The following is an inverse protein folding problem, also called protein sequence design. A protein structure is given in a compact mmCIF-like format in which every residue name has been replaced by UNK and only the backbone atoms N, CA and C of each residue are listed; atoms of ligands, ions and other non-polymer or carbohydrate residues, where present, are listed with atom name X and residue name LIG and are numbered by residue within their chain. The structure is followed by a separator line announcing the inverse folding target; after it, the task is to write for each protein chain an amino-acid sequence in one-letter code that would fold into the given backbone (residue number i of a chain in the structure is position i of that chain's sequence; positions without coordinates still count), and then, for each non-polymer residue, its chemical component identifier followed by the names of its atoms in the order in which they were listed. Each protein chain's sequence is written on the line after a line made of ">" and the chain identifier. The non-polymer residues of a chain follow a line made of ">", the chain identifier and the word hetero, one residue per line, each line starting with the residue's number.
data_IF_108246293019
#
_entry.id   IF_108246293019
#
_cell.length_a   1.000
_cell.length_b   1.000
_cell.length_c   1.000
_cell.angle_alpha   90.00
_cell.angle_beta   90.00
_cell.angle_gamma   90.00
#
_symmetry.space_group_name_H-M   'P 1'
#
loop_
_entity.id
_entity.type
_entity.pdbx_description
1 polymer ?
#
# COMPACT_ATOMS: atom_id res chain seq x y z
N UNK A 1 -10.17 -6.28 4.97
CA UNK A 1 -10.15 -4.30 4.69
C UNK A 1 -8.88 -4.38 4.14
N UNK A 2 -7.36 -5.16 4.50
CA UNK A 2 -6.57 -5.14 3.67
C UNK A 2 -6.43 -6.13 2.49
N UNK A 3 -6.99 -6.79 2.16
CA UNK A 3 -7.32 -8.03 1.10
C UNK A 3 -7.62 -7.20 -0.06
N UNK A 4 -8.73 -6.57 0.35
CA UNK A 4 -9.96 -5.82 -0.56
C UNK A 4 -8.83 -4.52 -0.68
N UNK A 5 -8.35 -3.84 -0.30
CA UNK A 5 -7.57 -2.82 -0.49
C UNK A 5 -6.08 -3.26 -1.39
N UNK A 6 -5.67 -3.90 -0.97
CA UNK A 6 -3.91 -4.45 -1.71
C UNK A 6 -4.84 -5.39 -2.81
N UNK A 7 -6.28 -5.89 -2.85
CA UNK A 7 -5.93 -6.86 -4.37
C UNK A 7 -6.51 -6.02 -5.17
N UNK A 8 -7.09 -4.62 -4.84
CA UNK A 8 -7.64 -3.10 -5.39
C UNK A 8 -5.95 -2.57 -6.22
N UNK A 9 -5.18 -2.54 -5.19
CA UNK A 9 -3.55 -2.22 -5.60
C UNK A 9 -2.80 -2.89 -6.54
N UNK A 10 -2.80 -4.20 -6.22
CA UNK A 10 -2.15 -5.31 -7.19
C UNK A 10 -3.29 -5.14 -8.92
N UNK A 11 -4.48 -4.60 -8.88
CA UNK A 11 -5.17 -4.91 -10.29
C UNK A 11 -5.72 -3.51 -10.55
N UNK A 12 -4.75 -2.26 -9.71
CA UNK A 12 -4.81 -0.98 -10.68
C UNK A 12 -6.71 -0.42 -10.10
N UNK A 13 -7.34 -1.03 -9.37
CA UNK A 13 -8.54 -0.56 -9.19
C UNK A 13 -8.48 0.47 -8.12
N UNK A 14 -8.68 2.21 -8.99
CA UNK A 14 -8.47 2.82 -8.51
C UNK A 14 -9.40 3.57 -7.78
N UNK A 15 -10.49 3.17 -8.06
CA UNK A 15 -11.79 3.38 -7.27
C UNK A 15 -12.08 2.85 -6.22
N UNK A 16 -11.70 1.68 -5.95
CA UNK A 16 -11.98 0.82 -4.70
C UNK A 16 -10.79 1.22 -3.77
N UNK A 17 -9.77 1.49 -4.40
CA UNK A 17 -8.58 2.49 -3.47
C UNK A 17 -8.83 3.77 -3.26
N UNK A 18 -9.34 4.86 -3.90
CA UNK A 18 -10.19 5.92 -3.52
C UNK A 18 -11.49 5.81 -2.32
N UNK A 19 -11.93 5.12 -2.51
CA UNK A 19 -12.96 4.54 -1.32
C UNK A 19 -12.66 4.20 0.18
N UNK A 20 -11.33 3.27 0.43
CA UNK A 20 -10.76 2.74 1.68
C UNK A 20 -10.09 4.20 1.77
N UNK A 21 -9.57 5.01 1.51
CA UNK A 21 -7.98 5.62 1.69
C UNK A 21 -9.19 6.71 1.95
N UNK A 22 -8.63 7.21 3.33
CA UNK A 22 -9.42 8.51 4.03
C UNK A 22 -9.05 9.90 3.36
N UNK A 23 -9.75 10.62 3.34
CA UNK A 23 -9.60 12.26 2.46
C UNK A 23 -8.54 13.11 3.31
N UNK A 24 -8.31 12.85 4.15
CA UNK A 24 -7.44 13.54 5.58
C UNK A 24 -5.92 12.31 5.48
N UNK A 25 -5.66 11.55 4.60
CA UNK A 25 -4.75 10.26 4.89
C UNK A 25 -3.36 11.28 5.11
N UNK A 26 -2.86 10.24 5.73
CA UNK A 26 -1.37 10.79 5.87
C UNK A 26 -0.64 9.94 5.64
N UNK A 27 0.04 10.23 4.28
CA UNK A 27 1.57 8.98 3.81
C UNK A 27 2.95 9.70 3.65
N UNK A 28 3.59 8.82 4.35
CA UNK A 28 4.98 9.02 4.37
C UNK A 28 5.62 7.89 3.67
N UNK A 29 6.26 8.69 3.33
CA UNK A 29 7.85 8.06 2.13
C UNK A 29 9.05 8.19 1.96
N UNK A 30 9.82 7.52 2.35
CA UNK A 30 11.34 7.44 2.74
C UNK A 30 11.80 8.16 1.97
N UNK A 31 11.51 8.59 0.25
CA UNK A 31 11.79 10.22 -0.54
C UNK A 31 11.47 10.97 -0.46
N UNK A 32 9.98 10.72 -0.42
CA UNK A 32 9.04 12.05 -1.16
C UNK A 32 8.53 12.79 0.39
N UNK A 33 8.76 12.06 1.60
CA UNK A 33 8.47 12.43 3.19
C UNK A 33 6.58 12.64 3.05
N UNK A 34 6.46 13.47 4.00
CA UNK A 34 4.53 13.27 3.97
C UNK A 34 3.69 14.07 2.90
N UNK A 35 3.16 13.58 2.52
CA UNK A 35 2.33 13.49 1.86
C UNK A 35 0.65 13.53 2.65
N UNK A 36 -0.41 14.58 2.36
CA UNK A 36 -1.54 14.87 2.95
C UNK A 36 -2.48 14.94 1.84
N UNK A 37 -2.37 14.56 0.18
CA UNK A 37 -3.19 14.71 -0.62
C UNK A 37 -3.60 13.30 -1.07
N UNK A 38 -4.87 12.74 -0.87
CA UNK A 38 -5.27 11.55 -1.11
C UNK A 38 -5.78 11.43 -2.77
N UNK A 39 -5.70 12.94 -3.79
CA UNK A 39 -5.49 13.04 -4.69
C UNK A 39 -4.13 12.63 -5.46
N UNK A 40 -3.37 13.34 -4.68
CA UNK A 40 -2.06 13.36 -5.42
C UNK A 40 -1.13 11.93 -5.30
N UNK A 41 -1.77 10.78 -3.92
CA UNK A 41 -0.98 9.89 -3.52
C UNK A 41 -2.57 8.82 -4.94
N UNK A 42 -3.29 9.12 -4.99
CA UNK A 42 -3.92 7.94 -6.18
C UNK A 42 -2.99 8.44 -7.70
N UNK A 43 -2.53 9.60 -7.90
CA UNK A 43 -2.35 10.01 -9.21
C UNK A 43 -0.55 9.26 -9.11
N UNK A 44 -0.20 9.59 -8.05
CA UNK A 44 1.45 8.97 -8.00
C UNK A 44 1.06 6.95 -8.07
N UNK A 45 0.35 6.64 -7.40
CA UNK A 45 -0.28 5.03 -7.62
C UNK A 45 -0.34 4.64 -8.85
N UNK A 46 -1.34 5.82 -9.55
CA UNK A 46 -1.58 5.20 -11.01
C UNK A 46 -0.66 5.52 -11.72
N UNK A 47 0.50 6.33 -12.05
CA UNK A 47 1.75 6.79 -12.39
C UNK A 47 2.96 5.62 -12.46
N UNK A 48 3.04 5.39 -11.19
CA UNK A 48 3.86 4.46 -10.85
C UNK A 48 3.85 3.11 -10.51
N UNK A 49 2.87 2.73 -10.07
CA UNK A 49 2.19 1.45 -9.59
C UNK A 49 1.63 0.65 -10.43
N UNK A 50 0.53 1.17 -10.93
CA UNK A 50 -0.01 0.44 -11.28
C UNK A 50 0.07 -0.51 -13.07
N UNK A 51 0.23 -1.95 -13.11
CA UNK A 51 0.58 -3.00 -14.10
C UNK A 51 2.08 -3.09 -13.85
N UNK A 52 2.78 -2.27 -13.19
CA UNK A 52 4.18 -2.29 -12.71
C UNK A 52 4.90 -3.10 -11.70
N UNK A 53 3.95 -2.78 -10.63
CA UNK A 53 4.64 -3.49 -9.08
C UNK A 53 3.06 -4.28 -8.29
N UNK A 54 3.17 -5.55 -8.03
CA UNK A 54 2.66 -6.57 -7.24
C UNK A 54 3.03 -6.58 -5.93
N UNK A 55 2.38 -6.46 -4.81
CA UNK A 55 2.65 -6.34 -3.80
C UNK A 55 2.03 -7.84 -2.90
N UNK A 56 2.78 -8.89 -2.31
CA UNK A 56 2.76 -9.69 -1.63
C UNK A 56 3.05 -9.91 -0.29
N UNK A 57 1.70 -10.32 0.61
CA UNK A 57 1.98 -10.43 2.05
C UNK A 57 2.44 -11.84 2.39
N UNK A 58 3.48 -11.45 3.28
CA UNK A 58 4.09 -12.82 3.75
C UNK A 58 2.85 -13.62 4.59
N UNK A 59 2.39 -14.61 4.15
CA UNK A 59 1.80 -15.30 5.17
C UNK A 59 2.03 -15.73 6.48
N UNK A 60 1.11 -15.29 7.26
CA UNK A 60 1.07 -15.10 8.78
C UNK A 60 1.56 -14.15 9.44
N UNK A 61 2.26 -13.30 8.46
CA UNK A 61 2.99 -11.69 9.22
C UNK A 61 2.48 -10.45 9.63
N UNK A 62 0.98 -10.61 9.14
CA UNK A 62 0.08 -9.47 9.81
C UNK A 62 -0.53 -9.45 11.08
N UNK A 63 0.01 -8.32 11.44
CA UNK A 63 -0.30 -8.26 12.90
C UNK A 63 -1.61 -6.53 13.01
N UNK A 64 -2.67 -6.90 13.85
CA UNK A 64 -3.69 -5.97 13.50
C UNK A 64 -3.37 -5.30 15.29
N UNK A 65 -3.51 -4.26 15.53
CA UNK A 65 -3.44 -3.87 16.89
C UNK A 65 -4.95 -3.06 17.56
N UNK A 66 -5.52 -2.66 18.09
CA UNK A 66 -6.87 -1.95 18.67
C UNK A 66 -5.99 -0.95 18.97
N UNK A 67 -6.26 0.61 18.46
CA UNK A 67 -6.59 1.97 19.49
C UNK A 67 -7.29 2.12 19.91
N UNK A 68 -7.70 1.75 20.99
CA UNK A 68 -9.23 1.79 21.96
C UNK A 68 -9.69 3.48 21.39
N UNK A 69 -10.72 3.48 21.18
CA UNK A 69 -11.53 4.48 20.67
C UNK A 69 -10.92 6.08 19.55
N UNK A 70 -10.25 5.07 18.62
CA UNK A 70 -9.21 5.78 17.26
C UNK A 70 -9.49 4.85 16.39
N UNK A 71 -8.92 3.37 16.25
CA UNK A 71 -8.85 2.51 15.40
C UNK A 71 -8.04 1.24 15.38
N UNK A 72 -7.17 1.17 14.42
CA UNK A 72 -6.28 -0.06 14.82
C UNK A 72 -4.85 0.59 13.90
N UNK A 73 -3.84 -0.25 14.05
CA UNK A 73 -2.57 -0.08 13.55
C UNK A 73 -2.53 -1.89 12.95
N UNK A 74 -2.62 -1.65 11.47
CA UNK A 74 -2.00 -2.67 10.56
C UNK A 74 -0.77 -3.01 10.04
N UNK A 75 -0.19 -3.71 10.80
CA UNK A 75 1.18 -4.03 10.03
C UNK A 75 1.61 -5.28 9.83
N UNK A 76 2.52 -5.57 8.43
CA UNK A 76 3.18 -6.86 8.20
C UNK A 76 4.38 -6.87 7.21
N UNK A 77 4.56 -8.08 6.50
CA UNK A 77 6.24 -8.36 6.03
C UNK A 77 5.08 -8.47 4.65
N UNK A 78 5.89 -7.81 3.43
CA UNK A 78 5.19 -7.41 2.27
C UNK A 78 6.75 -7.44 1.82
N UNK A 79 6.59 -8.02 0.43
CA UNK A 79 7.56 -8.16 -0.77
C UNK A 79 6.41 -7.09 -2.14
N UNK A 80 7.61 -6.76 -3.15
CA UNK A 80 6.82 -5.72 -4.17
C UNK A 80 7.90 -6.64 -5.24
N UNK A 81 7.20 -6.64 -6.27
CA UNK A 81 7.50 -7.17 -7.20
C UNK A 81 7.09 -6.22 -8.54
N UNK A 82 8.27 -5.55 -8.71
CA UNK A 82 8.37 -4.43 -10.29
C UNK A 82 9.00 -5.37 -11.29
N UNK A 83 7.96 -5.48 -12.40
CA UNK A 83 8.44 -6.05 -13.69
C UNK A 83 8.86 -4.96 -14.80
N UNK A 84 9.34 -3.73 -14.50
CA UNK A 84 10.61 -2.92 -14.59
C UNK A 84 11.80 -3.39 -14.01
N UNK A 85 12.34 -3.94 -13.12
CA UNK A 85 13.02 -4.54 -12.62
C UNK A 85 13.15 -5.94 -12.22
N UNK A 86 13.12 -7.23 -13.17
CA UNK A 86 12.39 -8.24 -13.30
C UNK A 86 14.02 -9.00 -12.53
N UNK A 87 15.19 -8.54 -12.34
CA UNK A 87 16.13 -9.50 -11.44
C UNK A 87 16.61 -8.96 -10.28
N UNK A 88 15.63 -7.65 -9.44
CA UNK A 88 15.96 -7.26 -8.54
C UNK A 88 15.34 -7.89 -7.50
N UNK A 89 15.78 -8.94 -7.04
CA UNK A 89 15.87 -9.82 -5.22
C UNK A 89 14.17 -8.75 -4.62
N UNK A 90 13.40 -9.57 -4.52
CA UNK A 90 12.38 -8.84 -3.57
C UNK A 90 12.44 -9.39 -1.71
N UNK A 91 13.21 -8.65 -1.37
CA UNK A 91 12.98 -9.16 0.31
C UNK A 91 11.88 -8.68 0.66
N UNK A 92 11.11 -9.54 1.86
CA UNK A 92 10.28 -9.12 2.75
C UNK A 92 11.23 -7.73 3.80
N UNK A 93 9.81 -6.36 3.60
CA UNK A 93 10.38 -5.53 4.67
C UNK A 93 8.83 -5.33 5.46
N UNK A 94 9.00 -4.67 6.53
CA UNK A 94 7.81 -4.69 7.58
C UNK A 94 7.52 -3.00 6.96
N UNK A 95 5.97 -2.91 6.46
CA UNK A 95 4.97 -1.92 6.10
C UNK A 95 4.36 -1.67 7.52
#
# INVERSE_FOLDING_TARGET
>A
MDSTYFTAYNTCDLKTQAEIIAEDVEFYHDQGGLSTSKKELLESIEKNICGKVTRELIEGSLEVHEIKGYGAVAMGLHKFHNNQEPDAISKPSKF
#
